data_IF_249580417305
#
_entry.id   IF_249580417305
#
_cell.length_a   1.000
_cell.length_b   1.000
_cell.length_c   1.000
_cell.angle_alpha   90.00
_cell.angle_beta   90.00
_cell.angle_gamma   90.00
#
_symmetry.space_group_name_H-M   'P 1'
#
loop_
_entity.id
_entity.type
_entity.pdbx_description
1 polymer ?
#
# COMPACT_ATOMS: atom_id res chain seq x y z
N UNK A 1 -28.89 4.89 -2.13
CA UNK A 1 -29.11 4.11 -1.01
C UNK A 1 -28.69 4.49 0.05
N UNK A 2 -29.85 4.94 1.02
CA UNK A 2 -29.72 5.57 2.53
C UNK A 2 -28.39 4.30 3.31
N UNK A 3 -27.47 5.05 4.05
CA UNK A 3 -26.57 3.81 4.44
C UNK A 3 -26.92 2.98 5.30
N UNK A 4 -28.41 3.24 6.29
CA UNK A 4 -29.08 2.45 7.51
C UNK A 4 -29.75 1.27 6.90
N UNK A 5 -30.49 1.85 5.38
CA UNK A 5 -31.47 1.35 4.69
C UNK A 5 -30.38 -0.37 4.35
N UNK A 6 -29.37 0.06 3.92
CA UNK A 6 -28.21 -0.81 3.11
C UNK A 6 -27.92 -2.25 4.26
N UNK A 7 -27.68 -1.09 5.33
CA UNK A 7 -27.37 -2.03 6.48
C UNK A 7 -28.42 -2.96 6.95
N UNK A 8 -29.67 -2.62 6.54
CA UNK A 8 -30.52 -3.47 7.35
C UNK A 8 -31.08 -4.42 5.96
N UNK A 9 -30.68 -4.31 4.59
CA UNK A 9 -30.42 -5.19 3.73
C UNK A 9 -29.69 -6.15 4.19
N UNK A 10 -28.32 -6.08 4.18
CA UNK A 10 -27.40 -6.86 4.74
C UNK A 10 -27.73 -7.64 5.43
N UNK A 11 -28.18 -7.12 6.66
CA UNK A 11 -29.23 -8.10 7.94
C UNK A 11 -29.80 -8.96 7.46
N UNK A 12 -30.65 -8.53 6.55
CA UNK A 12 -31.87 -9.47 6.47
C UNK A 12 -31.42 -10.66 5.30
N UNK A 13 -30.26 -10.67 4.78
CA UNK A 13 -29.59 -11.55 4.12
C UNK A 13 -28.70 -12.94 4.91
N UNK A 14 -28.50 -12.32 5.79
CA UNK A 14 -27.77 -13.58 6.68
C UNK A 14 -28.63 -14.16 7.55
N UNK A 15 -28.38 -15.37 7.83
CA UNK A 15 -29.00 -16.60 8.04
C UNK A 15 -28.91 -16.69 9.01
N UNK A 16 -29.50 -17.75 9.96
CA UNK A 16 -29.32 -17.79 11.52
C UNK A 16 -27.86 -18.31 11.73
N UNK A 17 -27.09 -19.41 11.23
CA UNK A 17 -26.30 -20.06 11.22
C UNK A 17 -25.02 -19.26 10.99
N UNK A 18 -25.05 -18.15 9.83
CA UNK A 18 -24.01 -17.08 9.34
C UNK A 18 -24.01 -16.19 10.67
N UNK A 19 -24.78 -15.79 11.23
CA UNK A 19 -24.89 -14.62 12.32
C UNK A 19 -24.57 -15.22 14.04
N UNK A 20 -25.00 -16.36 14.02
CA UNK A 20 -24.16 -17.14 15.22
C UNK A 20 -22.78 -17.64 15.09
N UNK A 21 -22.07 -17.98 13.55
CA UNK A 21 -20.94 -17.53 13.69
C UNK A 21 -19.74 -16.75 13.74
N UNK A 22 -20.12 -15.64 13.38
CA UNK A 22 -20.18 -13.69 13.57
C UNK A 22 -20.26 -13.79 15.27
N UNK A 23 -21.50 -13.92 15.88
CA UNK A 23 -21.66 -13.79 16.73
C UNK A 23 -20.19 -14.79 17.93
N UNK A 24 -19.73 -15.95 17.89
CA UNK A 24 -18.80 -16.46 18.57
C UNK A 24 -17.44 -15.58 17.98
N UNK A 25 -17.02 -15.74 17.50
CA UNK A 25 -16.10 -14.93 16.49
C UNK A 25 -15.70 -13.42 17.34
N UNK A 26 -16.72 -12.81 17.47
CA UNK A 26 -17.33 -11.39 18.32
C UNK A 26 -16.73 -11.76 19.78
N UNK A 27 -17.76 -12.31 20.44
CA UNK A 27 -17.86 -13.06 21.80
C UNK A 27 -16.12 -13.32 22.16
N UNK A 28 -15.84 -14.39 21.29
CA UNK A 28 -14.74 -15.09 21.29
C UNK A 28 -13.26 -13.96 22.07
N UNK A 29 -13.34 -12.39 21.27
CA UNK A 29 -12.48 -11.28 21.06
C UNK A 29 -12.92 -10.84 22.58
N UNK A 30 -13.87 -10.29 22.47
CA UNK A 30 -14.38 -9.55 23.98
C UNK A 30 -14.14 -10.55 25.36
N UNK A 31 -13.57 -11.88 25.63
CA UNK A 31 -14.02 -12.42 26.37
C UNK A 31 -12.33 -12.67 26.73
N UNK A 32 -11.58 -13.26 25.53
CA UNK A 32 -10.32 -12.98 25.51
C UNK A 32 -9.11 -12.54 25.14
N UNK A 33 -9.40 -11.03 24.90
CA UNK A 33 -8.50 -10.02 24.02
C UNK A 33 -7.44 -10.18 22.91
N UNK A 34 -8.81 -11.75 22.09
CA UNK A 34 -7.53 -11.86 21.16
C UNK A 34 -8.62 -12.68 20.18
N UNK A 35 -8.22 -12.41 18.56
CA UNK A 35 -9.17 -13.15 17.54
C UNK A 35 -9.20 -14.75 17.60
N UNK A 36 -10.71 -15.31 17.55
CA UNK A 36 -10.29 -16.70 17.92
C UNK A 36 -9.82 -17.44 16.67
N UNK A 37 -8.86 -18.28 16.87
CA UNK A 37 -8.03 -19.30 16.24
C UNK A 37 -8.82 -20.15 15.05
N UNK A 38 -8.53 -20.43 13.96
CA UNK A 38 -9.41 -21.26 12.77
C UNK A 38 -9.33 -22.34 13.30
N UNK A 39 -8.87 -23.07 13.83
CA UNK A 39 -8.92 -24.14 14.18
C UNK A 39 -9.95 -24.25 15.30
N UNK A 40 -10.30 -23.41 16.59
CA UNK A 40 -10.98 -23.22 17.73
C UNK A 40 -12.45 -22.81 16.96
N UNK A 41 -12.51 -22.31 16.20
CA UNK A 41 -13.86 -21.93 15.40
C UNK A 41 -14.59 -23.33 14.38
N UNK A 42 -13.81 -23.70 14.05
CA UNK A 42 -14.37 -25.02 12.81
C UNK A 42 -14.92 -25.92 14.28
N UNK A 43 -13.84 -26.06 15.75
CA UNK A 43 -14.40 -27.30 16.65
C UNK A 43 -15.94 -26.88 17.22
N UNK A 44 -16.18 -25.39 17.51
CA UNK A 44 -17.20 -25.19 17.92
C UNK A 44 -18.03 -25.03 16.79
N UNK A 45 -18.60 -24.86 15.76
CA UNK A 45 -19.26 -24.36 14.57
C UNK A 45 -19.68 -25.81 13.07
N UNK A 46 -19.10 -26.90 13.57
CA UNK A 46 -19.80 -28.17 13.07
C UNK A 46 -18.66 -28.20 12.23
N UNK A 47 -17.31 -28.07 12.56
CA UNK A 47 -15.97 -28.21 11.20
C UNK A 47 -16.17 -27.60 10.04
N UNK A 48 -14.32 -27.64 9.33
CA UNK A 48 -14.08 -26.51 8.41
C UNK A 48 -15.09 -26.28 7.60
N UNK A 49 -15.94 -27.43 6.61
CA UNK A 49 -16.26 -27.32 5.52
C UNK A 49 -17.32 -26.39 5.86
N UNK A 50 -18.38 -26.57 7.35
CA UNK A 50 -19.56 -25.76 7.50
C UNK A 50 -19.33 -24.07 7.58
N UNK A 51 -17.91 -24.53 8.43
CA UNK A 51 -17.41 -22.81 8.84
C UNK A 51 -17.53 -21.97 7.64
N UNK A 52 -16.10 -22.71 6.28
CA UNK A 52 -16.08 -22.39 5.43
C UNK A 52 -17.40 -21.83 4.51
N UNK A 53 -17.98 -23.29 4.10
CA UNK A 53 -19.46 -22.99 3.06
C UNK A 53 -20.16 -21.66 4.16
N UNK A 54 -20.58 -21.54 4.89
CA UNK A 54 -21.12 -20.50 5.55
C UNK A 54 -20.62 -18.56 5.36
N UNK A 55 -19.60 -18.95 5.89
CA UNK A 55 -18.59 -17.72 5.40
C UNK A 55 -18.39 -17.04 4.44
N UNK A 56 -18.04 -17.97 3.18
CA UNK A 56 -18.15 -17.92 1.49
C UNK A 56 -18.94 -16.76 1.14
N UNK A 57 -20.52 -16.64 1.37
CA UNK A 57 -21.45 -15.75 0.64
C UNK A 57 -21.33 -14.27 1.46
N UNK A 58 -20.71 -14.47 2.60
CA UNK A 58 -20.45 -12.70 3.64
C UNK A 58 -19.27 -11.86 2.78
N UNK A 59 -18.33 -12.90 2.83
CA UNK A 59 -16.85 -11.93 2.00
C UNK A 59 -16.17 -11.40 3.29
N UNK A 60 -14.96 -11.00 2.89
CA UNK A 60 -13.80 -10.33 3.43
C UNK A 60 -14.17 -9.03 4.21
N UNK A 61 -15.32 -8.36 3.51
CA UNK A 61 -15.86 -7.03 4.02
C UNK A 61 -16.57 -7.05 5.50
N UNK A 62 -16.89 -8.19 5.82
CA UNK A 62 -18.32 -8.82 6.74
C UNK A 62 -16.61 -9.75 7.78
N UNK A 63 -16.17 -10.77 6.92
CA UNK A 63 -15.38 -11.22 8.32
C UNK A 63 -14.43 -12.11 7.45
N UNK A 64 -12.78 -12.50 7.57
CA UNK A 64 -11.33 -12.38 7.69
C UNK A 64 -10.99 -13.51 8.31
N UNK A 65 -10.25 -13.77 7.28
CA UNK A 65 -8.83 -14.60 7.96
C UNK A 65 -7.62 -13.72 8.18
N UNK A 66 -7.16 -14.02 9.41
CA UNK A 66 -5.58 -12.95 9.41
C UNK A 66 -4.48 -14.02 9.69
N UNK A 67 -3.62 -13.66 9.46
CA UNK A 67 -2.10 -14.05 9.53
C UNK A 67 -1.29 -13.32 10.45
N UNK A 68 -1.74 -12.22 11.02
CA UNK A 68 -0.61 -11.22 11.71
C UNK A 68 0.23 -11.35 12.72
N UNK A 69 -0.60 -12.69 13.28
CA UNK A 69 0.13 -13.37 14.90
C UNK A 69 0.97 -14.43 15.26
N UNK A 70 1.06 -14.91 14.17
CA UNK A 70 1.58 -16.39 14.18
C UNK A 70 0.83 -17.44 13.94
N UNK A 71 -0.55 -17.15 14.91
CA UNK A 71 -1.40 -18.39 14.43
C UNK A 71 -2.65 -17.73 13.55
N UNK A 72 -3.17 -18.44 12.67
CA UNK A 72 -4.44 -17.91 11.75
C UNK A 72 -5.46 -18.40 12.46
N UNK A 73 -6.60 -17.06 12.44
CA UNK A 73 -7.59 -16.52 13.29
C UNK A 73 -8.46 -15.78 12.46
N UNK A 74 -9.89 -16.14 12.88
CA UNK A 74 -10.81 -15.50 12.19
C UNK A 74 -11.16 -14.38 12.72
N UNK A 75 -11.44 -12.49 12.23
CA UNK A 75 -11.77 -11.61 12.77
C UNK A 75 -12.89 -11.33 12.18
N UNK A 76 -13.47 -10.66 12.66
CA UNK A 76 -15.01 -9.90 12.06
C UNK A 76 -14.59 -8.20 11.91
N UNK A 77 -15.16 -8.02 10.99
CA UNK A 77 -14.69 -6.44 10.40
C UNK A 77 -15.88 -5.60 11.67
N UNK A 78 -15.74 -4.08 11.23
CA UNK A 78 -17.09 -3.23 11.81
C UNK A 78 -18.32 -3.70 11.50
N UNK A 79 -18.56 -3.85 10.12
CA UNK A 79 -19.51 -4.58 9.30
C UNK A 79 -20.47 -5.90 10.14
N UNK A 80 -19.10 -6.55 10.00
CA UNK A 80 -19.25 -7.77 10.77
C UNK A 80 -20.37 -7.79 12.62
N UNK A 81 -19.32 -7.31 12.62
CA UNK A 81 -20.30 -6.76 14.32
C UNK A 81 -21.75 -6.39 14.02
N UNK A 82 -21.96 -5.43 13.21
CA UNK A 82 -23.05 -4.74 12.93
C UNK A 82 -24.28 -5.30 12.28
N UNK A 83 -23.72 -5.91 11.29
CA UNK A 83 -24.85 -7.33 11.17
C UNK A 83 -24.90 -8.95 11.89
N UNK A 84 -24.45 -8.79 12.89
CA UNK A 84 -24.22 -9.66 13.43
C UNK A 84 -25.46 -9.69 14.42
N UNK A 85 -25.45 -10.71 15.75
CA UNK A 85 -26.86 -10.79 16.36
C UNK A 85 -26.39 -9.55 17.50
N UNK A 86 -25.22 -9.22 17.85
CA UNK A 86 -24.67 -7.98 18.60
C UNK A 86 -24.70 -6.51 18.12
N UNK A 87 -24.97 -6.59 16.74
CA UNK A 87 -25.60 -5.49 15.91
C UNK A 87 -25.71 -4.02 16.45
N UNK A 88 -26.96 -4.71 17.07
CA UNK A 88 -27.82 -3.20 17.76
C UNK A 88 -27.57 -3.23 18.57
N UNK A 89 -26.92 -3.41 19.70
CA UNK A 89 -26.10 -3.45 21.09
C UNK A 89 -25.05 -2.37 20.50
N UNK A 90 -24.08 -2.86 19.56
CA UNK A 90 -22.58 -2.37 19.01
C UNK A 90 -23.03 -1.13 18.77
N UNK A 91 -24.04 -0.98 17.90
CA UNK A 91 -24.52 0.46 16.92
C UNK A 91 -24.89 1.47 18.56
N UNK A 92 -25.70 0.98 19.14
CA UNK A 92 -26.40 2.06 20.05
C UNK A 92 -25.02 2.45 21.16
N UNK A 93 -23.80 1.56 21.50
CA UNK A 93 -22.58 1.73 22.26
C UNK A 93 -21.70 3.12 21.37
N UNK A 94 -22.06 2.91 20.17
CA UNK A 94 -21.17 3.64 19.47
C UNK A 94 -21.83 4.97 19.23
N UNK A 95 -23.41 4.79 18.85
CA UNK A 95 -24.55 6.23 18.61
C UNK A 95 -23.82 7.34 20.28
N UNK A 96 -24.13 6.27 20.90
CA UNK A 96 -23.86 7.44 22.17
C UNK A 96 -22.51 7.89 22.91
N UNK A 97 -21.57 6.86 22.38
CA UNK A 97 -19.97 7.41 22.43
C UNK A 97 -20.04 8.52 21.26
N UNK A 98 -20.14 8.50 19.98
CA UNK A 98 -20.22 9.66 19.34
C UNK A 98 -20.69 10.94 19.25
N UNK A 99 -22.32 10.51 20.01
CA UNK A 99 -22.72 12.17 20.07
C UNK A 99 -21.80 12.67 21.61
N UNK A 100 -21.46 11.86 22.33
CA UNK A 100 -20.69 12.29 23.44
C UNK A 100 -19.68 13.33 23.21
N UNK A 101 -18.88 12.34 22.54
CA UNK A 101 -17.39 12.99 22.18
C UNK A 101 -17.63 14.38 21.38
N UNK A 102 -18.42 14.29 20.49
CA UNK A 102 -19.00 15.59 19.81
C UNK A 102 -19.05 17.05 20.77
N UNK A 103 -20.47 16.73 21.48
CA UNK A 103 -20.67 17.47 22.31
C UNK A 103 -19.24 17.88 23.17
N UNK A 104 -18.52 17.27 23.56
CA UNK A 104 -17.67 17.19 24.73
C UNK A 104 -16.43 18.40 23.34
N UNK A 105 -15.86 17.55 22.25
CA UNK A 105 -15.14 18.86 21.69
C UNK A 105 -15.14 20.10 21.26
N UNK A 106 -16.92 20.07 21.20
CA UNK A 106 -17.30 21.45 20.44
C UNK A 106 -17.41 22.46 21.76
N UNK A 107 -17.27 21.66 23.32
CA UNK A 107 -17.02 22.17 24.37
C UNK A 107 -15.41 23.13 24.94
N UNK A 108 -14.76 21.77 24.78
CA UNK A 108 -13.64 21.87 25.01
C UNK A 108 -12.45 21.18 23.76
N UNK A 109 -12.04 22.69 22.80
CA UNK A 109 -11.30 22.28 22.11
C UNK A 109 -10.04 22.19 22.33
N UNK A 110 -9.35 22.01 23.50
CA UNK A 110 -7.74 21.51 23.56
C UNK A 110 -7.52 19.62 23.92
N UNK A 111 -9.23 18.97 23.91
CA UNK A 111 -9.25 17.80 24.49
C UNK A 111 -8.55 17.14 23.27
N UNK A 112 -7.91 16.18 22.80
CA UNK A 112 -6.67 15.64 22.57
C UNK A 112 -7.31 13.75 22.79
N UNK A 113 -7.76 13.57 23.87
CA UNK A 113 -7.98 12.13 24.49
C UNK A 113 -8.94 11.89 24.89
N UNK A 114 -9.49 10.87 25.29
CA UNK A 114 -10.93 10.31 26.33
C UNK A 114 -9.81 8.99 26.42
N UNK A 115 -10.11 8.70 28.12
CA UNK A 115 -9.66 7.80 28.55
C UNK A 115 -11.22 6.24 28.60
N UNK A 116 -11.33 5.11 29.35
CA UNK A 116 -11.74 3.89 29.52
C UNK A 116 -12.80 4.75 30.97
N UNK A 117 -12.12 5.37 31.70
CA UNK A 117 -12.87 5.79 32.85
C UNK A 117 -13.77 6.98 33.10
N UNK A 118 -13.29 7.70 32.03
CA UNK A 118 -13.90 9.36 31.81
C UNK A 118 -15.56 8.96 31.03
N UNK A 119 -15.49 7.64 30.20
CA UNK A 119 -16.16 7.50 29.16
C UNK A 119 -17.36 6.41 29.88
N UNK A 120 -17.00 5.89 30.82
CA UNK A 120 -17.62 4.93 31.67
C UNK A 120 -18.31 5.51 32.88
N UNK A 121 -17.65 6.57 33.34
CA UNK A 121 -18.49 7.89 34.19
C UNK A 121 -19.68 8.04 33.23
N UNK A 122 -19.33 9.07 32.02
CA UNK A 122 -20.40 9.73 31.53
C UNK A 122 -21.31 8.91 30.71
N UNK A 123 -21.21 8.24 30.63
CA UNK A 123 -21.79 7.43 29.48
C UNK A 123 -22.67 5.90 31.10
N UNK A 124 -22.34 5.84 31.64
CA UNK A 124 -23.05 5.01 32.91
C UNK A 124 -22.51 3.45 32.38
N UNK A 125 -21.45 3.30 31.67
CA UNK A 125 -21.48 1.79 31.16
C UNK A 125 -21.06 0.66 32.05
N UNK A 126 -21.16 -0.20 31.47
CA UNK A 126 -20.67 -1.25 32.15
C UNK A 126 -19.66 -1.75 32.10
N UNK A 127 -18.73 -2.52 32.95
CA UNK A 127 -16.96 -3.10 32.11
C UNK A 127 -17.72 -3.99 30.95
N UNK A 128 -18.02 -4.72 30.95
CA UNK A 128 -18.33 -5.32 29.30
C UNK A 128 -19.20 -4.52 28.03
N UNK A 129 -19.54 -3.33 28.72
CA UNK A 129 -19.92 -2.34 27.22
C UNK A 129 -18.48 -1.24 27.25
N UNK A 130 -17.91 -1.43 27.98
CA UNK A 130 -16.95 -0.44 28.07
C UNK A 130 -15.86 -1.21 27.04
N UNK A 131 -15.65 -2.33 27.66
CA UNK A 131 -14.78 -3.12 26.75
C UNK A 131 -14.92 -3.40 25.22
N UNK A 132 -16.86 -3.76 25.09
CA UNK A 132 -16.83 -3.85 23.71
C UNK A 132 -16.84 -2.38 23.03
N UNK A 133 -17.04 -1.52 23.54
CA UNK A 133 -17.03 -0.02 23.36
C UNK A 133 -15.45 0.33 22.37
N UNK A 134 -14.02 -0.31 23.40
CA UNK A 134 -13.16 0.12 22.97
C UNK A 134 -12.84 -0.51 21.65
N UNK A 135 -13.33 -2.31 21.17
CA UNK A 135 -13.32 -2.93 20.25
C UNK A 135 -13.82 -2.25 19.06
N UNK A 136 -14.97 -1.83 19.15
CA UNK A 136 -16.06 -1.00 18.19
C UNK A 136 -15.06 0.18 17.62
N UNK A 137 -14.55 1.07 18.89
CA UNK A 137 -13.81 1.99 18.35
C UNK A 137 -12.63 2.07 17.31
N UNK A 138 -12.17 0.83 17.68
CA UNK A 138 -11.01 0.45 16.88
C UNK A 138 -11.37 -0.42 15.91
N UNK A 139 -12.52 -1.03 15.49
CA UNK A 139 -12.75 -1.58 14.60
C UNK A 139 -13.72 -0.49 13.33
N UNK A 140 -13.93 0.39 13.65
CA UNK A 140 -14.10 1.35 13.37
C UNK A 140 -13.50 2.71 12.93
N UNK A 141 -12.53 2.52 13.38
CA UNK A 141 -11.26 3.98 13.26
C UNK A 141 -11.46 5.14 13.87
N UNK A 142 -12.55 4.69 14.60
CA UNK A 142 -13.10 6.10 15.09
C UNK A 142 -12.31 6.85 16.46
N UNK A 143 -11.51 6.82 16.35
CA UNK A 143 -10.01 7.90 16.94
C UNK A 143 -9.40 8.24 15.89
N UNK A 144 -8.11 8.85 16.36
CA UNK A 144 -6.97 9.75 15.93
C UNK A 144 -5.90 9.81 17.05
N UNK A 145 -4.51 10.38 16.10
CA UNK A 145 -3.25 10.61 17.13
C UNK A 145 -2.91 9.22 18.42
N UNK A 146 -3.36 7.95 17.58
CA UNK A 146 -3.52 6.47 18.30
C UNK A 146 -3.89 6.12 19.47
N UNK A 147 -4.07 4.75 19.99
CA UNK A 147 -4.94 4.10 20.74
C UNK A 147 -3.89 3.11 21.69
N UNK A 148 -4.27 3.33 22.66
CA UNK A 148 -3.96 2.37 24.04
C UNK A 148 -4.81 1.52 24.54
N UNK A 149 -4.79 0.21 24.31
CA UNK A 149 -5.44 -1.14 24.59
C UNK A 149 -5.46 -1.05 25.86
N UNK A 150 -6.50 -2.24 26.69
CA UNK A 150 -6.31 -2.64 27.74
C UNK A 150 -7.44 -2.64 28.81
N UNK A 151 -7.23 -2.36 29.95
CA UNK A 151 -9.03 -2.74 30.59
C UNK A 151 -8.65 -1.11 31.52
N UNK A 152 -7.70 -0.33 30.99
CA UNK A 152 -7.81 1.15 30.79
C UNK A 152 -7.13 1.81 29.84
N UNK A 153 -7.66 2.04 28.48
CA UNK A 153 -7.79 2.33 27.30
C UNK A 153 -7.49 3.81 26.96
N UNK A 154 -7.03 4.24 26.30
CA UNK A 154 -6.69 5.68 26.05
C UNK A 154 -6.99 5.52 24.38
N UNK A 155 -8.11 6.89 24.18
CA UNK A 155 -7.86 6.77 22.82
C UNK A 155 -8.09 8.37 22.39
N UNK A 156 -7.37 8.85 21.17
CA UNK A 156 -7.38 10.38 20.84
C UNK A 156 -8.62 10.50 19.98
N UNK A 157 -8.99 11.34 20.07
CA UNK A 157 -10.39 12.36 19.24
C UNK A 157 -10.36 11.76 17.88
N UNK A 158 -11.59 11.83 17.13
CA UNK A 158 -11.73 11.61 15.98
C UNK A 158 -11.14 12.64 15.03
N UNK A 159 -10.32 13.07 14.29
CA UNK A 159 -9.98 13.74 13.66
C UNK A 159 -11.19 15.13 12.70
N UNK A 160 -12.15 14.36 12.43
CA UNK A 160 -13.27 15.04 12.12
C UNK A 160 -14.43 15.18 13.09
N UNK A 161 -13.89 15.36 14.33
CA UNK A 161 -14.97 14.95 15.96
C UNK A 161 -16.34 15.92 15.55
N UNK A 162 -15.61 17.31 15.59
CA UNK A 162 -16.46 18.54 15.26
C UNK A 162 -17.80 18.51 14.08
N UNK A 163 -17.26 17.29 13.20
CA UNK A 163 -17.86 17.70 12.05
C UNK A 163 -19.09 16.66 11.89
N UNK A 164 -19.00 15.13 12.93
CA UNK A 164 -19.74 14.80 13.47
C UNK A 164 -21.49 15.00 13.08
N UNK A 165 -22.41 14.31 12.61
CA UNK A 165 -23.88 14.66 12.62
C UNK A 165 -24.38 14.66 14.42
N UNK A 166 -25.13 15.16 14.66
CA UNK A 166 -26.09 14.85 15.95
C UNK A 166 -26.78 13.66 15.97
N UNK A 167 -26.94 13.17 15.30
CA UNK A 167 -27.51 12.00 15.22
C UNK A 167 -27.17 10.74 14.31
N UNK A 168 -25.28 10.13 15.14
CA UNK A 168 -24.55 9.38 14.37
C UNK A 168 -24.78 8.13 13.43
N UNK A 169 -25.84 7.64 13.81
CA UNK A 169 -26.99 6.39 13.28
C UNK A 169 -26.55 6.10 11.94
N UNK A 170 -26.52 6.68 10.85
CA UNK A 170 -26.24 6.82 9.41
C UNK A 170 -24.72 6.98 9.56
N UNK A 171 -24.37 8.01 9.80
CA UNK A 171 -22.27 8.24 9.56
C UNK A 171 -22.01 6.81 10.13
N UNK A 172 -22.49 5.47 11.47
CA UNK A 172 -21.53 4.69 11.46
C UNK A 172 -21.93 3.44 10.38
N UNK A 173 -23.00 3.37 10.27
CA UNK A 173 -23.75 2.45 8.92
C UNK A 173 -22.71 2.94 7.98
N UNK A 174 -22.60 4.25 7.58
CA UNK A 174 -21.79 4.55 6.41
C UNK A 174 -20.20 3.93 6.34
N UNK A 175 -19.38 4.22 7.75
CA UNK A 175 -18.22 4.34 8.18
C UNK A 175 -18.22 2.58 7.85
N UNK A 176 -18.97 2.05 8.33
CA UNK A 176 -18.58 0.40 8.21
C UNK A 176 -19.02 0.05 6.89
N UNK A 177 -19.50 0.60 5.68
CA UNK A 177 -19.82 0.08 4.71
C UNK A 177 -18.93 1.31 3.82
N UNK A 178 -17.86 1.85 4.00
CA UNK A 178 -17.43 2.84 2.95
C UNK A 178 -16.04 2.03 2.36
N UNK A 179 -16.15 0.41 2.65
CA UNK A 179 -14.89 -0.40 1.94
C UNK A 179 -15.42 -1.55 1.66
N UNK A 180 -16.89 -1.47 1.60
CA UNK A 180 -17.53 -2.64 1.13
C UNK A 180 -17.51 -3.62 -0.09
N UNK A 181 -17.64 -4.50 -0.37
CA UNK A 181 -17.26 -5.45 -1.28
C UNK A 181 -17.96 -6.94 -1.28
N UNK A 182 -18.64 -7.11 -2.11
CA UNK A 182 -19.31 -8.31 -2.43
C UNK A 182 -18.52 -9.28 -2.92
N UNK A 183 -17.28 -8.75 -3.43
CA UNK A 183 -16.90 -9.97 -4.33
C UNK A 183 -15.79 -10.24 -2.99
N UNK A 184 -15.11 -9.30 -2.26
CA UNK A 184 -13.68 -9.87 -1.04
C UNK A 184 -13.88 -10.67 -0.80
N UNK A 185 -13.21 -11.54 -1.49
CA UNK A 185 -12.62 -13.03 -0.82
C UNK A 185 -12.21 -13.18 1.06
N UNK A 186 -12.83 -13.97 2.15
CA UNK A 186 -12.40 -14.18 3.37
C UNK A 186 -11.15 -14.45 3.46
N UNK A 187 -10.82 -15.37 2.47
CA UNK A 187 -9.51 -15.89 3.12
C UNK A 187 -8.59 -15.33 3.07
N UNK A 188 -7.11 -15.41 3.47
CA UNK A 188 -5.86 -14.27 3.20
C UNK A 188 -5.46 -14.34 2.15
N UNK A 189 -4.83 -15.46 1.80
CA UNK A 189 -4.15 -15.35 0.65
C UNK A 189 -5.14 -15.08 -1.15
N UNK A 190 -6.17 -15.31 -1.28
CA UNK A 190 -7.01 -15.41 -2.07
C UNK A 190 -7.50 -13.72 -2.17
N UNK A 191 -7.61 -13.01 -0.41
CA UNK A 191 -8.06 -11.69 -0.48
C UNK A 191 -6.98 -10.70 -1.36
N UNK A 192 -5.56 -11.34 -0.53
CA UNK A 192 -4.65 -10.27 -0.66
C UNK A 192 -4.32 -10.39 -2.15
N UNK A 193 -4.67 -11.25 -2.93
CA UNK A 193 -4.65 -11.34 -4.88
C UNK A 193 -5.39 -10.73 -5.59
N UNK A 194 -6.84 -10.56 -4.60
CA UNK A 194 -7.95 -9.94 -5.30
C UNK A 194 -7.78 -8.47 -5.32
N UNK A 195 -6.86 -7.95 -4.14
CA UNK A 195 -6.67 -6.56 -3.43
C UNK A 195 -5.97 -6.33 -4.30
N UNK A 196 -4.78 -6.90 -4.52
CA UNK A 196 -3.69 -6.49 -5.77
C UNK A 196 -3.76 -6.73 -7.20
N UNK A 197 -5.25 -7.65 -7.08
CA UNK A 197 -5.55 -7.70 -9.01
C UNK A 197 -6.29 -6.04 -9.02
N UNK A 198 -7.47 -5.86 -7.84
CA UNK A 198 -8.23 -4.80 -7.76
C UNK A 198 -7.30 -3.35 -8.15
N UNK A 199 -6.35 -3.14 -7.45
CA UNK A 199 -5.44 -1.91 -7.62
C UNK A 199 -4.73 -2.05 -8.53
N UNK A 200 -4.21 -3.53 -9.28
CA UNK A 200 -3.77 -3.28 -10.53
C UNK A 200 -4.32 -2.68 -11.45
N UNK A 201 -5.97 -3.07 -11.66
CA UNK A 201 -7.01 -2.53 -12.44
C UNK A 201 -7.42 -1.12 -12.24
N UNK A 202 -7.27 -0.93 -11.00
CA UNK A 202 -8.19 0.74 -11.08
C UNK A 202 -6.58 1.55 -10.98
N UNK A 203 -5.39 0.90 -10.71
CA UNK A 203 -4.13 1.59 -11.48
C UNK A 203 -3.86 1.45 -13.09
N UNK A 204 -4.22 0.48 -13.64
CA UNK A 204 -4.57 0.25 -14.91
C UNK A 204 -5.71 1.07 -15.80
N UNK A 205 -6.74 1.65 -14.78
CA UNK A 205 -7.48 2.32 -15.44
C UNK A 205 -6.98 4.22 -15.67
N UNK A 206 -6.26 4.00 -14.85
CA UNK A 206 -4.81 5.18 -14.67
C UNK A 206 -3.91 5.22 -15.62
N UNK A 207 -3.74 4.66 -16.81
CA UNK A 207 -2.70 4.71 -17.98
C UNK A 207 -2.87 6.14 -18.46
N UNK A 208 -2.58 6.81 -17.76
CA UNK A 208 -1.86 8.22 -18.15
C UNK A 208 -0.65 8.18 -16.64
N UNK A 209 0.26 7.18 -17.35
CA UNK A 209 2.33 7.76 -16.49
C UNK A 209 2.09 7.85 -15.35
N UNK A 210 1.95 7.57 -13.95
CA UNK A 210 2.19 8.41 -13.03
C UNK A 210 3.28 8.30 -12.65
N UNK A 211 4.03 9.25 -13.10
CA UNK A 211 5.24 9.92 -11.86
C UNK A 211 4.49 10.46 -11.30
N UNK A 212 4.08 10.32 -9.65
CA UNK A 212 3.89 10.78 -8.99
C UNK A 212 5.55 10.87 -7.67
N UNK A 213 5.60 12.19 -8.13
CA UNK A 213 7.17 12.59 -6.89
C UNK A 213 6.43 13.52 -5.93
N UNK A 214 5.66 12.92 -4.77
CA UNK A 214 5.40 13.51 -3.47
C UNK A 214 6.62 13.29 -2.48
N UNK A 215 6.92 14.09 -1.47
CA UNK A 215 7.57 14.07 -0.61
C UNK A 215 8.69 13.87 -0.16
N UNK A 216 9.91 14.73 -0.62
CA UNK A 216 11.15 14.36 -0.18
C UNK A 216 11.59 13.49 0.64
N UNK A 217 11.00 13.56 1.88
CA UNK A 217 11.44 13.01 3.46
C UNK A 217 11.06 11.51 3.78
N UNK A 218 10.21 10.87 2.64
CA UNK A 218 9.25 9.82 2.61
C UNK A 218 9.98 8.72 1.99
N UNK A 219 10.79 8.02 2.37
CA UNK A 219 11.55 6.90 2.26
C UNK A 219 10.71 5.79 1.88
N UNK A 220 9.69 5.54 2.44
CA UNK A 220 8.66 4.45 2.05
C UNK A 220 8.24 4.33 0.96
N UNK A 221 8.38 5.31 0.29
CA UNK A 221 8.34 4.91 -1.42
C UNK A 221 8.71 4.57 -2.06
N UNK A 222 10.24 4.07 -2.02
CA UNK A 222 10.93 3.16 -3.08
C UNK A 222 10.71 1.81 -2.96
N UNK A 223 10.02 1.53 -2.91
CA UNK A 223 9.37 0.16 -2.57
C UNK A 223 7.83 -0.13 -3.67
N UNK A 224 8.17 1.08 -4.07
CA UNK A 224 7.04 1.27 -5.34
C UNK A 224 7.74 1.66 -6.62
N UNK A 225 8.84 1.27 -6.77
CA UNK A 225 9.49 1.12 -8.39
C UNK A 225 9.30 0.19 -8.73
N UNK A 226 8.73 -0.37 -9.46
CA UNK A 226 8.26 -2.05 -9.95
C UNK A 226 9.60 -2.16 -10.86
N UNK A 227 10.38 -3.32 -10.90
CA UNK A 227 11.29 -3.81 -11.63
C UNK A 227 11.33 -3.63 -13.06
N UNK A 228 10.16 -3.71 -13.57
CA UNK A 228 9.55 -3.83 -14.77
C UNK A 228 10.12 -2.73 -15.41
N UNK A 229 10.03 -1.61 -14.96
CA UNK A 229 10.21 -0.23 -15.53
C UNK A 229 11.96 0.03 -15.43
N UNK A 230 12.50 -0.74 -14.76
CA UNK A 230 13.98 -0.96 -15.60
C UNK A 230 14.15 -1.60 -16.57
N UNK A 231 14.93 -1.06 -17.31
CA UNK A 231 15.82 -1.83 -18.34
C UNK A 231 16.35 -3.11 -18.16
N UNK A 232 16.25 -4.60 -18.92
CA UNK A 232 16.57 -5.87 -18.28
C UNK A 232 17.38 -6.03 -17.64
N UNK A 233 18.97 -5.51 -17.85
CA UNK A 233 20.13 -5.51 -17.03
C UNK A 233 20.26 -4.65 -16.00
N UNK A 234 19.31 -3.98 -15.59
CA UNK A 234 19.62 -3.14 -14.55
C UNK A 234 18.45 -4.09 -13.56
N UNK A 235 17.33 -4.46 -14.15
CA UNK A 235 16.64 -4.89 -13.23
C UNK A 235 16.90 -6.30 -12.03
N UNK A 236 17.79 -6.97 -12.38
CA UNK A 236 18.19 -7.39 -11.09
C UNK A 236 19.34 -6.79 -9.85
N UNK A 237 20.57 -6.66 -10.43
CA UNK A 237 21.55 -6.74 -9.44
C UNK A 237 21.26 -5.16 -9.00
N UNK A 238 21.12 -4.11 -9.84
CA UNK A 238 20.96 -2.60 -9.19
C UNK A 238 19.71 -2.14 -8.96
N UNK A 239 18.81 -2.97 -8.94
CA UNK A 239 17.26 -3.02 -8.27
C UNK A 239 17.83 -3.81 -6.61
N UNK A 240 18.66 -4.75 -6.62
CA UNK A 240 18.61 -5.27 -5.48
C UNK A 240 19.43 -4.16 -4.11
N UNK A 241 20.02 -3.46 -5.30
CA UNK A 241 21.63 -2.78 -4.48
C UNK A 241 20.25 -1.03 -4.09
N UNK A 242 19.44 -0.92 -4.93
CA UNK A 242 18.74 0.04 -4.52
C UNK A 242 17.70 0.14 -3.07
N UNK A 243 17.31 -1.46 -3.62
CA UNK A 243 16.77 -1.71 -2.61
C UNK A 243 17.20 -2.30 -1.33
N UNK A 244 18.55 -2.33 -1.29
CA UNK A 244 19.25 -2.77 0.18
C UNK A 244 19.80 -1.41 0.72
N UNK A 245 19.13 0.30 0.05
CA UNK A 245 19.95 1.11 0.66
C UNK A 245 21.43 1.79 -0.10
N UNK A 246 21.99 0.24 -0.53
CA UNK A 246 23.30 1.18 -1.15
C UNK A 246 23.41 1.79 -2.56
N UNK A 247 22.89 2.76 -2.35
CA UNK A 247 22.48 4.09 -3.38
C UNK A 247 23.69 4.70 -4.35
N UNK A 248 24.55 4.89 -3.41
CA UNK A 248 26.51 5.31 -4.40
C UNK A 248 26.41 4.29 -5.38
N UNK A 249 26.12 2.66 -4.60
CA UNK A 249 26.81 1.50 -5.83
C UNK A 249 25.77 0.89 -6.85
N UNK A 250 24.55 1.50 -6.67
CA UNK A 250 23.54 1.18 -7.20
C UNK A 250 23.42 2.12 -8.58
N UNK A 251 23.84 3.27 -8.02
CA UNK A 251 23.74 4.55 -9.68
C UNK A 251 25.28 4.33 -10.58
N UNK A 252 26.35 3.42 -9.68
CA UNK A 252 27.56 3.50 -10.05
C UNK A 252 27.21 2.03 -11.01
N UNK A 253 26.95 1.42 -10.57
CA UNK A 253 27.01 -0.06 -11.36
C UNK A 253 25.77 0.50 -12.52
N UNK A 254 24.86 1.18 -12.46
CA UNK A 254 23.74 1.82 -13.61
C UNK A 254 24.36 2.14 -14.77
N UNK A 255 25.46 3.25 -14.62
CA UNK A 255 26.08 3.79 -15.23
C UNK A 255 27.19 2.82 -16.00
N UNK A 256 28.03 2.20 -15.09
CA UNK A 256 29.14 1.52 -15.41
C UNK A 256 28.45 0.16 -16.65
N UNK A 257 27.12 -0.48 -16.70
CA UNK A 257 25.80 -0.89 -18.16
C UNK A 257 26.38 -0.23 -18.71
N UNK A 258 25.64 1.21 -18.79
CA UNK A 258 25.47 1.93 -19.64
C UNK A 258 26.79 1.97 -20.51
N UNK A 259 27.69 1.85 -19.72
CA UNK A 259 29.31 2.15 -20.50
C UNK A 259 29.86 0.60 -21.16
N UNK A 260 29.38 -0.21 -20.23
CA UNK A 260 29.54 -1.66 -20.95
C UNK A 260 28.62 -2.22 -22.24
N UNK A 261 27.65 -1.69 -21.98
CA UNK A 261 27.20 -1.85 -23.21
C UNK A 261 27.10 -0.98 -24.38
N UNK A 262 27.34 0.01 -24.14
CA UNK A 262 27.61 1.40 -25.75
C UNK A 262 29.31 0.66 -25.98
N UNK A 263 29.96 0.39 -25.34
CA UNK A 263 30.88 -0.45 -25.88
C UNK A 263 30.92 -1.72 -26.36
N UNK A 264 30.28 -2.30 -26.23
CA UNK A 264 30.24 -3.71 -26.77
C UNK A 264 28.76 -3.90 -27.63
N UNK A 265 28.50 -2.60 -28.11
CA UNK A 265 27.44 -2.25 -28.97
C UNK A 265 28.13 -1.66 -30.16
N UNK A 266 29.57 -0.46 -30.23
CA UNK A 266 30.12 0.12 -30.88
C UNK A 266 31.41 -0.86 -31.44
N UNK A 267 31.83 -1.88 -30.75
CA UNK A 267 33.34 -2.91 -31.15
C UNK A 267 34.21 -2.06 -30.96
N UNK A 268 33.85 -1.07 -29.54
CA UNK A 268 35.52 -0.36 -29.60
C UNK A 268 36.00 -1.33 -28.63
N UNK A 269 37.31 -1.00 -28.29
CA UNK A 269 38.54 -1.53 -27.44
C UNK A 269 38.17 -1.59 -25.87
N UNK A 270 38.34 -2.23 -25.40
CA UNK A 270 38.81 -2.06 -23.98
C UNK A 270 39.45 -0.78 -22.90
N UNK A 271 40.05 -0.52 -23.98
CA UNK A 271 40.89 0.90 -23.68
C UNK A 271 39.81 2.19 -23.72
N UNK A 272 38.75 2.20 -24.60
CA UNK A 272 37.90 2.99 -24.93
C UNK A 272 37.08 3.11 -23.33
N UNK A 273 37.20 4.28 -22.99
CA UNK A 273 36.44 4.17 -21.42
C UNK A 273 35.77 5.74 -21.48
N UNK A 274 34.97 5.97 -20.56
CA UNK A 274 34.42 7.33 -19.82
C UNK A 274 33.72 8.29 -21.14
N UNK A 275 33.73 9.53 -21.23
CA UNK A 275 33.50 10.58 -21.82
C UNK A 275 34.35 10.56 -23.52
N UNK A 276 35.15 9.47 -23.62
CA UNK A 276 36.02 9.62 -24.88
C UNK A 276 35.08 8.39 -25.58
N UNK A 277 34.55 7.33 -24.77
CA UNK A 277 33.65 6.35 -25.54
C UNK A 277 32.95 6.81 -26.16
N UNK A 278 31.80 7.49 -25.26
CA UNK A 278 30.44 8.22 -25.29
C UNK A 278 30.52 8.95 -26.40
N UNK A 279 31.96 9.97 -27.11
CA UNK A 279 31.87 10.78 -27.90
C UNK A 279 32.15 10.28 -29.24
N UNK A 280 33.13 8.86 -29.35
CA UNK A 280 33.39 7.60 -30.40
C UNK A 280 32.32 7.01 -30.60
N UNK A 281 31.37 6.20 -29.96
CA UNK A 281 30.49 5.73 -30.15
C UNK A 281 29.05 6.04 -31.32
N UNK A 282 29.09 7.71 -30.16
CA UNK A 282 27.76 8.06 -31.13
C UNK A 282 28.43 9.49 -31.93
N UNK A 283 29.13 9.64 -32.47
CA UNK A 283 29.74 10.48 -33.24
C UNK A 283 29.07 10.93 -34.37
N UNK A 284 28.48 12.07 -34.50
CA UNK A 284 27.92 12.72 -35.55
C UNK A 284 27.89 12.17 -37.25
N UNK A 285 29.20 11.56 -37.85
CA UNK A 285 29.37 10.85 -38.30
C UNK A 285 29.72 10.27 -38.93
N UNK A 286 30.59 9.52 -37.94
CA UNK A 286 31.43 8.02 -37.67
C UNK A 286 30.47 7.20 -36.85
N UNK A 287 29.72 7.40 -36.01
CA UNK A 287 29.51 6.46 -34.62
C UNK A 287 28.65 5.44 -34.81
N UNK A 288 29.29 4.31 -34.46
CA UNK A 288 28.44 3.03 -34.84
C UNK A 288 26.68 3.14 -34.57
N UNK A 289 26.58 3.90 -33.51
CA UNK A 289 25.09 4.08 -32.58
C UNK A 289 24.64 5.20 -32.77
N UNK A 290 25.42 5.51 -33.66
CA UNK A 290 24.71 7.30 -34.40
C UNK A 290 23.29 6.80 -35.24
N UNK A 291 22.48 7.95 -35.26
CA UNK A 291 21.13 7.72 -35.94
C UNK A 291 21.39 8.13 -36.80
N UNK A 292 21.55 7.79 -38.24
CA UNK A 292 21.54 8.60 -39.46
C UNK A 292 20.29 9.07 -39.93
N UNK A 293 19.12 8.84 -39.54
CA UNK A 293 17.50 8.98 -40.13
C UNK A 293 17.25 10.88 -39.53
N UNK A 294 18.19 10.85 -38.34
CA UNK A 294 17.26 12.06 -38.12
C UNK A 294 18.58 13.39 -37.97
N UNK A 295 18.38 14.79 -37.93
CA UNK A 295 19.19 15.57 -38.48
C UNK A 295 20.32 16.16 -37.43
N UNK A 296 21.61 16.58 -38.10
CA UNK A 296 22.97 16.48 -37.51
C UNK A 296 22.72 16.82 -35.98
N UNK A 297 22.11 18.01 -35.74
CA UNK A 297 22.14 18.96 -34.56
C UNK A 297 21.31 17.93 -33.57
N UNK A 298 20.33 16.74 -33.86
CA UNK A 298 19.70 15.95 -32.60
C UNK A 298 20.98 14.53 -32.54
N UNK A 299 22.03 14.11 -33.55
CA UNK A 299 22.77 13.66 -33.67
C UNK A 299 23.61 14.13 -32.39
N UNK A 300 24.21 15.02 -32.57
CA UNK A 300 25.26 15.91 -31.85
C UNK A 300 24.29 16.01 -29.96
N UNK A 301 23.61 16.38 -29.92
CA UNK A 301 22.45 16.13 -29.04
C UNK A 301 22.77 14.99 -27.98
N UNK A 302 22.59 13.92 -28.63
CA UNK A 302 22.63 12.33 -28.57
C UNK A 302 24.19 11.89 -27.75
N UNK A 303 24.74 12.36 -28.53
CA UNK A 303 26.55 12.45 -28.10
C UNK A 303 27.10 12.82 -27.01
N UNK A 304 26.19 14.45 -27.10
CA UNK A 304 26.51 14.91 -25.61
C UNK A 304 25.61 14.77 -24.33
N UNK A 305 24.36 13.93 -24.81
CA UNK A 305 23.54 13.13 -23.71
C UNK A 305 24.63 12.16 -22.49
N UNK A 306 24.64 11.36 -23.46
CA UNK A 306 26.09 10.32 -23.78
C UNK A 306 27.09 10.32 -23.05
N UNK A 307 27.76 11.90 -22.81
CA UNK A 307 28.98 12.24 -22.48
C UNK A 307 28.83 12.61 -21.18
N UNK A 308 27.56 13.93 -20.87
CA UNK A 308 27.48 14.18 -19.85
C UNK A 308 27.21 13.41 -19.16
N UNK A 309 26.12 12.53 -19.11
CA UNK A 309 25.73 11.64 -18.49
C UNK A 309 26.94 10.44 -17.36
N UNK A 310 27.48 9.98 -17.99
CA UNK A 310 29.16 8.97 -18.16
C UNK A 310 29.38 10.35 -16.89
N UNK A 311 30.13 11.58 -17.95
CA UNK A 311 30.45 12.45 -17.17
C UNK A 311 30.82 12.95 -15.73
N UNK A 312 29.42 13.17 -15.47
CA UNK A 312 28.42 13.14 -14.38
C UNK A 312 28.71 12.39 -13.01
N UNK A 313 28.16 11.48 -13.70
CA UNK A 313 27.11 10.51 -12.57
C UNK A 313 28.40 9.09 -12.53
N UNK A 314 28.82 8.88 -13.47
CA UNK A 314 29.91 7.79 -13.47
C UNK A 314 31.54 8.06 -12.75
N UNK A 315 32.01 9.54 -13.45
CA UNK A 315 33.75 9.52 -13.68
C UNK A 315 34.16 10.17 -12.43
N UNK A 316 33.13 11.05 -11.70
CA UNK A 316 33.58 11.49 -10.28
C UNK A 316 32.95 10.42 -9.15
N UNK A 317 32.47 9.88 -9.45
CA UNK A 317 32.51 8.28 -8.24
C UNK A 317 33.33 7.05 -8.82
N UNK A 318 34.40 7.55 -9.59
CA UNK A 318 35.57 6.49 -10.31
C UNK A 318 36.77 7.40 -9.33
N UNK A 319 36.52 8.65 -8.81
CA UNK A 319 37.57 9.32 -8.82
C UNK A 319 38.05 10.42 -7.47
N UNK A 320 36.86 10.43 -6.89
CA UNK A 320 36.04 11.31 -5.78
C UNK A 320 34.79 10.70 -5.11
N UNK A 321 35.15 10.96 -3.88
CA UNK A 321 33.67 10.63 -2.89
C UNK A 321 32.90 11.43 -2.73
N UNK A 322 31.88 11.26 -3.57
CA UNK A 322 30.42 12.11 -3.50
C UNK A 322 29.49 11.24 -3.28
N UNK A 323 29.08 10.91 -2.40
CA UNK A 323 27.61 9.90 -1.99
C UNK A 323 26.38 10.32 -2.37
N UNK A 324 25.52 9.29 -2.91
CA UNK A 324 24.04 9.78 -3.24
C UNK A 324 23.82 9.31 -1.62
N UNK A 325 22.89 10.30 -0.60
CA UNK A 325 22.50 9.76 0.54
C UNK A 325 20.75 9.34 0.25
N UNK A 326 20.32 10.89 -0.74
CA UNK A 326 18.74 10.67 -1.37
C UNK A 326 18.69 9.57 -2.06
N UNK A 327 17.68 8.78 -1.73
CA UNK A 327 17.30 7.65 -2.68
C UNK A 327 15.96 7.91 -3.63
N UNK A 328 15.63 9.46 -3.43
CA UNK A 328 14.53 9.98 -5.13
C UNK A 328 15.96 10.17 -5.95
N UNK A 329 16.75 11.05 -5.54
CA UNK A 329 18.40 10.97 -6.07
C UNK A 329 19.00 9.89 -7.37
N UNK A 330 18.80 8.76 -6.08
CA UNK A 330 19.27 7.53 -6.63
C UNK A 330 18.82 6.55 -7.83
N UNK A 331 16.76 7.15 -7.63
CA UNK A 331 16.09 6.74 -8.61
C UNK A 331 16.20 7.29 -9.82
N UNK A 332 16.02 8.48 -9.92
CA UNK A 332 16.37 9.35 -10.70
C UNK A 332 17.03 8.95 -11.95
N UNK A 333 18.28 8.96 -11.30
CA UNK A 333 19.39 8.27 -11.93
C UNK A 333 20.03 7.36 -12.39
N UNK A 334 19.29 6.47 -12.05
CA UNK A 334 18.63 4.72 -12.14
C UNK A 334 17.87 4.76 -13.22
N UNK A 335 17.12 5.76 -13.71
CA UNK A 335 16.20 5.84 -14.50
C UNK A 335 16.76 6.37 -15.58
N UNK A 336 17.56 7.35 -15.59
CA UNK A 336 18.07 7.96 -16.50
C UNK A 336 19.17 7.17 -17.13
N UNK A 337 19.67 6.36 -16.68
CA UNK A 337 20.91 4.58 -17.01
C UNK A 337 19.60 4.03 -17.89
N UNK A 338 18.37 3.34 -17.15
CA UNK A 338 18.03 2.59 -17.70
C UNK A 338 16.90 3.19 -19.34
N UNK A 339 16.88 4.11 -19.13
CA UNK A 339 16.73 4.81 -20.28
C UNK A 339 17.75 5.19 -21.85
N UNK A 340 19.38 5.56 -21.54
CA UNK A 340 20.17 5.78 -22.05
C UNK A 340 20.26 4.00 -22.90
N UNK A 341 20.23 2.67 -21.89
CA UNK A 341 20.16 1.54 -22.42
C UNK A 341 19.52 1.10 -23.58
N UNK A 342 18.00 1.50 -23.26
CA UNK A 342 16.97 2.06 -24.37
C UNK A 342 17.18 2.23 -25.89
N UNK A 343 17.89 3.68 -25.59
CA UNK A 343 18.14 4.27 -26.73
C UNK A 343 19.62 3.29 -27.36
N UNK A 344 20.45 3.04 -26.56
CA UNK A 344 21.75 1.91 -27.24
C UNK A 344 20.65 0.48 -28.00
N UNK A 345 19.97 0.08 -27.55
CA UNK A 345 19.06 -1.29 -27.77
C UNK A 345 18.62 -0.90 -29.26
N UNK A 346 17.82 -0.03 -29.00
CA UNK A 346 17.32 0.46 -30.33
C UNK A 346 18.29 0.89 -31.88
N UNK A 347 19.67 1.16 -31.18
CA UNK A 347 20.49 1.27 -32.07
C UNK A 347 21.06 0.34 -32.48
N UNK A 348 21.00 -0.46 -31.58
CA UNK A 348 21.92 -2.00 -32.00
C UNK A 348 21.08 -3.47 -32.42
N UNK A 349 19.91 -3.36 -32.44
CA UNK A 349 18.44 -4.17 -33.24
C UNK A 349 18.71 -3.87 -34.69
N UNK A 350 18.86 -4.71 -35.53
CA UNK A 350 18.76 -4.81 -36.90
C UNK A 350 17.45 -4.03 -37.22
N UNK A 351 17.43 -3.32 -38.28
CA UNK A 351 16.08 -3.06 -38.71
C UNK A 351 15.09 -3.97 -39.10
N UNK A 352 13.87 -4.23 -38.48
CA UNK A 352 12.96 -4.57 -38.75
C UNK A 352 12.57 -4.31 -40.88
N UNK A 353 13.04 -6.07 -40.88
CA UNK A 353 13.17 -6.25 -42.47
C UNK A 353 13.95 -6.31 -43.74
N UNK A 354 14.35 -7.52 -43.73
CA UNK A 354 14.64 -8.17 -44.67
C UNK A 354 15.05 -9.87 -44.41
N UNK A 355 13.52 -9.96 -44.81
CA UNK A 355 13.08 -11.69 -44.81
C UNK A 355 14.00 -12.23 -46.46
#
# INVERSE_FOLDING_TARGET
MDPLGRLEELRTRINAQQREILRTIWTYLLANGRWIPIRALHIQCGGKATVQEALKPLGGSVVLEDHNSGQPVYRVTLLGVLVSTAGQTAHGLLSEYLRWIRERALTDGEMQHVTADLVSAALKLSESDARQLYELIRLGDFWAAGAGGGPSWRVGLPSDVEDLPEDPAAYIAAKALEQYDAHLPFEANKRDAYIFQKSSVESSLLTTIPVRIRDRDDQSNIAFLPPEILHQSLAGRVYDLLMSGAYDTAVFEAFRAVEVTVRQASDLTAEDVGVWLMRRAFDKRHGSLTDARVPEAEREATAHLFAGAIGLFKNPRSHRHAPIADPIEAVELILLASHLLRIVDSRSAPPDGSA
#
